data_IF_064660568841
#
_entry.id   IF_064660568841
#
_cell.length_a   1.000
_cell.length_b   1.000
_cell.length_c   1.000
_cell.angle_alpha   90.00
_cell.angle_beta   90.00
_cell.angle_gamma   90.00
#
_symmetry.space_group_name_H-M   'P 1'
#
loop_
_entity.id
_entity.type
_entity.pdbx_description
1 polymer ?
#
# COMPACT_ATOMS: atom_id res chain seq x y z
N UNK A 1 -13.36 -6.92 23.75
CA UNK A 1 -13.86 -7.11 22.70
C UNK A 1 -14.11 -7.06 21.72
N UNK A 2 -15.10 -5.96 21.93
CA UNK A 2 -15.47 -5.29 20.65
C UNK A 2 -14.93 -4.40 20.15
N UNK A 3 -14.05 -3.54 20.92
CA UNK A 3 -13.38 -2.47 20.23
C UNK A 3 -12.04 -3.15 19.54
N UNK A 4 -11.57 -4.34 20.39
CA UNK A 4 -10.56 -5.47 19.11
C UNK A 4 -10.77 -5.21 18.16
N UNK A 5 -12.36 -5.80 18.08
CA UNK A 5 -12.67 -6.35 16.56
C UNK A 5 -12.44 -5.16 15.77
N UNK A 6 -13.43 -3.87 15.44
CA UNK A 6 -13.42 -2.68 15.50
C UNK A 6 -12.14 -2.56 14.96
N UNK A 7 -11.50 -1.83 15.93
CA UNK A 7 -10.00 -1.48 15.41
C UNK A 7 -9.01 -2.25 14.52
N UNK A 8 -9.31 -3.77 14.78
CA UNK A 8 -8.48 -4.52 13.90
C UNK A 8 -9.14 -4.21 12.54
N UNK A 9 -10.48 -3.97 12.19
CA UNK A 9 -10.84 -3.91 10.74
C UNK A 9 -10.83 -2.69 10.47
N UNK A 10 -10.25 -1.19 11.44
CA UNK A 10 -10.11 -0.02 10.51
C UNK A 10 -8.41 -0.16 10.24
N UNK A 11 -7.65 -1.30 10.67
CA UNK A 11 -6.39 -1.36 10.40
C UNK A 11 -6.64 -2.18 8.73
N UNK A 12 -7.49 -3.25 9.23
CA UNK A 12 -7.46 -3.99 7.62
C UNK A 12 -7.87 -3.01 6.65
N UNK A 13 -8.34 -2.22 6.77
CA UNK A 13 -9.09 -1.55 5.68
C UNK A 13 -7.63 -0.03 5.44
N UNK A 14 -7.11 0.23 5.82
CA UNK A 14 -6.02 1.05 6.41
C UNK A 14 -4.77 0.26 5.15
N UNK A 15 -4.50 -0.77 6.11
CA UNK A 15 -3.96 -1.86 4.76
C UNK A 15 -4.09 -2.17 3.63
N UNK A 16 -5.35 -2.02 3.36
CA UNK A 16 -5.63 -2.70 2.13
C UNK A 16 -5.67 -1.36 0.65
N UNK A 17 -5.86 -0.50 1.47
CA UNK A 17 -5.33 0.76 0.66
C UNK A 17 -3.79 1.01 0.46
N UNK A 18 -2.92 0.99 1.38
CA UNK A 18 -1.42 0.83 1.40
C UNK A 18 -1.12 -0.51 0.72
N UNK A 19 -1.80 -1.17 0.33
CA UNK A 19 -1.22 -2.81 -0.52
C UNK A 19 -1.97 -2.49 -1.57
N UNK A 20 -2.75 -1.78 -2.03
CA UNK A 20 -3.18 -1.82 -3.40
C UNK A 20 -2.67 -0.84 -3.86
N UNK A 21 -2.12 0.17 -2.96
CA UNK A 21 -1.00 1.20 -4.12
C UNK A 21 0.20 0.60 -4.34
N UNK A 22 0.94 -0.18 -3.74
CA UNK A 22 2.07 -0.17 -3.80
C UNK A 22 2.06 -1.96 -4.61
N UNK A 23 0.83 -2.50 -4.71
CA UNK A 23 0.15 -3.14 -6.06
C UNK A 23 0.56 -2.52 -7.41
N UNK A 24 -0.28 -1.68 -7.16
CA UNK A 24 0.01 -0.99 -8.77
C UNK A 24 1.30 -0.39 -8.96
N UNK A 25 2.08 -0.01 -8.00
CA UNK A 25 3.48 0.49 -8.39
C UNK A 25 4.15 -0.85 -8.69
N UNK A 26 4.02 -2.16 -7.71
CA UNK A 26 5.37 -2.96 -8.04
C UNK A 26 4.62 -3.92 -8.77
N UNK A 27 3.80 -4.58 -8.37
CA UNK A 27 2.78 -5.35 -9.06
C UNK A 27 2.33 -5.48 -10.54
N UNK A 28 1.82 -4.42 -10.67
CA UNK A 28 1.41 -4.06 -12.34
C UNK A 28 2.58 -3.30 -13.34
N UNK A 29 3.53 -1.78 -12.37
CA UNK A 29 4.39 -1.52 -12.95
C UNK A 29 5.74 -2.27 -12.95
N UNK A 30 5.95 -3.16 -11.57
CA UNK A 30 7.34 -3.24 -11.99
C UNK A 30 8.73 -2.23 -10.76
N UNK A 31 7.93 -1.28 -10.16
CA UNK A 31 8.64 -0.26 -10.02
C UNK A 31 8.23 -0.97 -8.35
N UNK A 32 10.12 -0.74 -7.68
CA UNK A 32 10.22 -1.60 -6.62
C UNK A 32 10.50 0.04 -5.85
N UNK A 33 9.27 0.21 -5.06
CA UNK A 33 9.43 1.22 -4.39
C UNK A 33 9.60 1.40 -2.56
N UNK A 34 10.88 1.21 -2.25
CA UNK A 34 11.33 1.31 -0.80
C UNK A 34 10.80 2.44 -0.11
N UNK A 35 10.43 3.54 -0.50
CA UNK A 35 10.27 4.60 -0.29
C UNK A 35 8.98 5.00 0.29
N UNK A 36 7.97 3.69 0.16
CA UNK A 36 6.72 3.68 -0.35
C UNK A 36 5.89 4.80 1.09
N UNK A 37 6.46 4.10 2.22
CA UNK A 37 6.14 5.21 3.56
C UNK A 37 5.95 6.44 3.72
N UNK A 38 7.20 7.05 2.95
CA UNK A 38 7.28 8.34 2.86
C UNK A 38 6.27 9.39 2.14
N UNK A 39 4.90 8.41 1.18
CA UNK A 39 3.73 9.00 0.95
C UNK A 39 2.58 9.08 1.82
N UNK A 40 2.93 7.88 2.51
CA UNK A 40 1.97 7.58 3.68
C UNK A 40 1.92 8.80 4.45
N UNK A 41 2.95 9.00 5.07
CA UNK A 41 3.52 9.51 6.21
C UNK A 41 3.48 10.88 5.89
N UNK A 42 3.80 11.25 5.14
CA UNK A 42 3.33 13.00 4.08
C UNK A 42 2.27 12.73 3.99
N UNK A 43 1.37 12.42 3.87
CA UNK A 43 -0.48 12.70 3.60
C UNK A 43 -0.95 12.36 4.91
N UNK A 44 -0.29 12.05 6.22
CA UNK A 44 -0.96 11.99 7.90
C UNK A 44 -0.49 13.13 8.09
N UNK A 45 0.70 13.64 8.29
CA UNK A 45 1.41 14.75 8.76
C UNK A 45 0.18 16.01 7.98
N UNK A 46 0.21 16.23 6.67
CA UNK A 46 -0.67 17.09 5.75
C UNK A 46 -1.90 17.55 6.59
N UNK A 47 -2.64 15.84 6.41
CA UNK A 47 -3.81 16.27 7.26
C UNK A 47 -4.13 16.32 8.59
N UNK A 48 -3.22 15.86 9.10
CA UNK A 48 -2.69 16.36 10.91
C UNK A 48 -3.16 17.90 11.03
N UNK A 49 -2.06 18.50 10.20
CA UNK A 49 -1.76 19.87 10.56
C UNK A 49 -3.10 20.69 9.94
N UNK A 50 -3.27 20.48 8.72
CA UNK A 50 -4.74 20.89 8.43
C UNK A 50 -5.93 20.86 8.88
N UNK A 51 -6.01 20.00 9.93
CA UNK A 51 -6.91 19.61 10.78
C UNK A 51 -6.82 20.66 12.03
N UNK A 52 -5.65 20.33 12.71
CA UNK A 52 -5.66 21.10 14.06
C UNK A 52 -5.80 22.68 13.79
N UNK A 53 -5.81 23.49 14.75
CA UNK A 53 -5.92 24.83 14.39
C UNK A 53 -4.58 25.20 14.46
N UNK A 54 -4.23 26.90 14.08
CA UNK A 54 -2.70 27.12 14.07
C UNK A 54 -2.33 27.34 15.63
N UNK A 55 -1.42 27.36 15.59
CA UNK A 55 -0.28 27.32 16.92
C UNK A 55 -0.18 28.66 17.45
N UNK A 56 -0.74 28.48 18.59
CA UNK A 56 -1.05 29.52 19.53
C UNK A 56 0.09 29.62 20.90
N UNK A 57 0.30 31.13 20.61
CA UNK A 57 2.10 31.17 22.02
C UNK A 57 1.04 29.92 23.11
N UNK A 58 0.24 29.41 23.71
CA UNK A 58 0.11 28.27 24.79
C UNK A 58 -0.12 27.08 24.10
N UNK A 59 0.28 26.66 22.97
CA UNK A 59 0.08 25.42 22.56
C UNK A 59 2.03 24.54 22.63
N UNK A 60 1.22 23.56 23.22
CA UNK A 60 2.73 22.57 23.20
C UNK A 60 3.18 22.29 22.09
N UNK A 61 2.51 22.46 21.03
CA UNK A 61 3.23 21.58 19.76
C UNK A 61 3.64 22.86 18.57
N UNK A 62 4.43 22.61 18.31
CA UNK A 62 4.95 23.78 16.84
C UNK A 62 5.04 23.20 15.45
N UNK A 63 4.25 23.47 15.02
CA UNK A 63 4.04 23.10 13.07
C UNK A 63 3.89 24.05 12.55
N UNK A 64 4.00 23.81 11.10
CA UNK A 64 3.74 24.56 9.91
C UNK A 64 2.27 24.62 9.58
N UNK A 65 1.84 25.64 8.88
CA UNK A 65 0.35 25.24 7.98
C UNK A 65 -0.53 25.17 9.04
N UNK A 66 -0.88 24.99 9.92
CA UNK A 66 -2.30 24.73 11.05
C UNK A 66 -3.26 25.97 10.35
N UNK A 67 -4.45 25.18 9.96
CA UNK A 67 -5.48 26.18 9.38
C UNK A 67 -7.08 25.92 9.93
N UNK A 68 -6.94 24.55 10.60
CA UNK A 68 -8.32 24.23 11.03
C UNK A 68 -9.09 24.21 10.13
N UNK A 69 -8.72 23.00 9.17
CA UNK A 69 -10.00 23.63 7.73
C UNK A 69 -11.27 22.13 8.34
N UNK A 70 -12.08 22.37 7.83
CA UNK A 70 -13.33 21.53 8.22
C UNK A 70 -12.73 20.20 7.37
N UNK A 71 -13.49 19.39 7.60
CA UNK A 71 -13.79 17.78 6.94
C UNK A 71 -14.50 18.06 5.55
N UNK A 72 -14.24 17.58 4.38
CA UNK A 72 -13.06 16.69 4.21
C UNK A 72 -11.40 17.01 3.56
N UNK A 73 -11.67 18.83 3.52
CA UNK A 73 -10.57 19.11 2.93
C UNK A 73 -9.09 18.75 3.63
N UNK A 74 -9.02 18.53 4.88
CA UNK A 74 -7.77 18.33 5.46
C UNK A 74 -7.42 16.95 4.74
N UNK A 75 -8.33 15.60 4.25
CA UNK A 75 -8.02 14.21 3.77
C UNK A 75 -7.73 14.90 2.28
N UNK A 76 -8.15 15.95 1.57
CA UNK A 76 -7.57 16.24 0.44
C UNK A 76 -6.33 16.67 0.41
N UNK A 77 -6.32 17.69 1.23
CA UNK A 77 -4.80 18.00 1.15
C UNK A 77 -3.84 16.99 1.47
N UNK A 78 -3.86 16.23 2.64
CA UNK A 78 -2.84 15.33 2.51
C UNK A 78 -3.00 14.60 0.98
N UNK A 79 -3.83 14.13 0.73
CA UNK A 79 -3.83 13.06 -0.43
C UNK A 79 -2.71 13.66 -1.53
N UNK A 80 -3.03 14.89 -1.52
CA UNK A 80 -2.51 16.05 -2.92
C UNK A 80 -1.12 16.26 -2.24
N UNK A 81 -0.81 16.55 -1.26
CA UNK A 81 0.62 16.67 -0.88
C UNK A 81 1.64 15.27 -1.35
N UNK A 82 1.07 13.99 -0.78
CA UNK A 82 1.96 12.73 -1.74
C UNK A 82 1.80 12.80 -2.85
N UNK A 83 0.43 13.29 -3.10
CA UNK A 83 0.46 12.97 -5.11
C UNK A 83 1.59 13.99 -5.37
N UNK A 84 1.63 15.17 -5.29
CA UNK A 84 2.46 16.44 -5.06
C UNK A 84 4.38 15.76 -5.11
N UNK A 85 4.62 15.03 -3.94
CA UNK A 85 5.78 14.66 -3.66
C UNK A 85 6.07 13.53 -4.87
N UNK A 86 5.19 12.51 -4.98
CA UNK A 86 5.47 11.30 -5.80
C UNK A 86 5.76 12.09 -7.18
N UNK A 87 4.81 13.19 -7.67
CA UNK A 87 5.32 13.57 -8.96
C UNK A 87 6.92 14.62 -8.67
N UNK A 88 7.27 15.20 -8.09
CA UNK A 88 8.48 15.21 -7.65
C UNK A 88 9.91 14.71 -7.66
N UNK A 89 9.67 13.53 -7.13
CA UNK A 89 10.19 12.26 -6.80
C UNK A 89 10.44 11.59 -8.17
N UNK A 90 9.06 10.58 -8.31
CA UNK A 90 9.04 10.26 -9.54
C UNK A 90 9.80 10.93 -11.13
N UNK A 91 9.22 12.17 -10.88
CA UNK A 91 9.75 12.85 -12.13
C UNK A 91 11.74 12.62 -12.10
N UNK A 92 12.10 13.13 -10.52
CA UNK A 92 13.66 13.07 -10.27
C UNK A 92 14.39 11.68 -10.48
N UNK A 93 13.42 10.60 -10.16
CA UNK A 93 14.04 9.37 -10.17
C UNK A 93 14.23 8.58 -11.33
N UNK A 94 12.65 8.70 -11.83
CA UNK A 94 11.82 7.87 -13.07
C UNK A 94 12.56 8.46 -14.60
N UNK A 95 12.79 9.54 -14.41
CA UNK A 95 12.82 10.22 -15.71
C UNK A 95 14.38 10.04 -16.28
N UNK A 96 15.05 9.26 -15.31
CA UNK A 96 16.67 8.99 -15.60
C UNK A 96 17.20 7.90 -16.18
N UNK A 97 16.15 6.83 -16.63
CA UNK A 97 16.50 5.73 -17.47
C UNK A 97 17.32 4.49 -16.32
N UNK A 98 16.99 5.11 -15.51
CA UNK A 98 17.53 4.10 -13.99
C UNK A 98 17.15 2.73 -13.68
N UNK A 99 17.76 1.71 -13.54
CA UNK A 99 17.13 0.24 -13.37
C UNK A 99 16.16 0.07 -12.20
N UNK A 100 15.05 -0.30 -12.24
CA UNK A 100 14.52 -0.48 -10.99
C UNK A 100 15.17 -1.11 -9.64
N UNK A 101 16.25 -1.65 -9.91
CA UNK A 101 16.96 -1.72 -8.35
C UNK A 101 17.64 -0.81 -7.40
N UNK A 102 18.29 0.41 -8.75
CA UNK A 102 18.76 1.52 -8.06
C UNK A 102 17.54 2.29 -7.43
N UNK A 103 16.41 2.61 -8.34
CA UNK A 103 15.51 3.76 -8.09
C UNK A 103 14.89 3.02 -6.27
N UNK A 104 14.68 1.74 -6.09
CA UNK A 104 14.77 1.07 -4.78
C UNK A 104 15.76 1.49 -3.77
N UNK A 105 16.73 1.54 -4.38
CA UNK A 105 17.37 2.00 -3.08
C UNK A 105 17.57 3.57 -2.88
N UNK A 106 17.33 4.13 -4.05
CA UNK A 106 17.36 5.66 -3.85
C UNK A 106 16.41 6.02 -2.76
N UNK A 107 14.84 5.00 -3.34
CA UNK A 107 13.58 5.43 -2.51
C UNK A 107 13.40 5.16 -0.89
N UNK A 108 14.44 3.91 -0.81
CA UNK A 108 14.88 3.86 0.79
C UNK A 108 15.42 4.86 1.47
N UNK A 109 16.58 5.18 0.93
CA UNK A 109 17.38 6.89 1.46
C UNK A 109 16.59 8.17 1.54
N UNK A 110 15.76 7.97 0.80
CA UNK A 110 15.04 9.05 0.30
C UNK A 110 14.02 8.78 1.82
N UNK A 111 13.24 8.08 2.21
CA UNK A 111 12.87 7.71 3.44
C UNK A 111 13.31 7.64 4.37
N UNK A 112 14.80 7.25 4.50
CA UNK A 112 15.78 7.58 5.94
C UNK A 112 15.77 9.23 5.86
N UNK A 113 16.41 10.03 4.63
CA UNK A 113 16.50 11.26 5.13
C UNK A 113 15.00 11.99 5.53
N UNK A 114 13.69 11.69 4.68
CA UNK A 114 12.89 12.07 5.00
C UNK A 114 12.14 12.27 6.46
N UNK A 115 12.47 10.53 7.28
CA UNK A 115 12.54 10.90 8.11
C UNK A 115 13.36 11.38 9.42
N UNK A 116 14.27 11.56 9.34
CA UNK A 116 15.43 12.44 9.89
C UNK A 116 15.39 13.79 9.74
N UNK A 117 15.10 14.63 8.51
CA UNK A 117 14.48 15.80 8.49
C UNK A 117 12.97 16.08 9.42
N UNK A 118 12.13 15.41 9.45
CA UNK A 118 11.03 15.45 10.16
C UNK A 118 11.53 15.41 11.20
N UNK A 119 12.10 14.34 12.67
CA UNK A 119 12.26 14.20 13.48
C UNK A 119 13.38 15.17 13.89
N UNK A 120 14.37 15.85 13.53
CA UNK A 120 15.57 16.67 13.57
C UNK A 120 14.16 18.05 13.64
N UNK A 121 13.66 18.30 12.85
CA UNK A 121 12.85 19.89 12.94
C UNK A 121 11.47 19.78 13.88
N UNK A 122 11.58 20.17 15.44
CA UNK A 122 10.96 20.79 16.01
C UNK A 122 9.66 21.36 15.17
N UNK A 123 10.20 22.36 14.37
CA UNK A 123 9.02 23.55 14.11
C UNK A 123 8.44 23.20 12.30
N UNK A 124 8.88 21.76 11.97
CA UNK A 124 8.34 21.60 10.75
C UNK A 124 6.80 20.55 11.43
N UNK A 125 7.06 19.92 12.51
CA UNK A 125 5.74 18.30 12.65
C UNK A 125 5.85 17.75 14.06
N UNK A 126 6.33 19.22 14.89
CA UNK A 126 6.59 19.16 16.35
C UNK A 126 7.65 17.57 16.48
N UNK A 127 8.85 17.75 15.59
CA UNK A 127 10.35 16.68 15.68
C UNK A 127 9.96 15.29 16.29
N UNK A 128 10.05 14.80 16.88
CA UNK A 128 10.56 13.57 17.20
C UNK A 128 8.81 13.41 18.66
N UNK A 129 8.48 14.54 18.79
CA UNK A 129 7.20 14.25 19.93
C UNK A 129 6.06 14.15 18.79
N UNK A 130 6.00 14.22 17.80
CA UNK A 130 4.65 14.50 16.79
C UNK A 130 3.27 15.49 16.99
N UNK A 131 2.71 14.50 16.39
CA UNK A 131 0.97 15.75 16.56
C UNK A 131 0.38 14.77 17.20
N UNK A 132 -0.15 15.63 18.25
CA UNK A 132 -1.98 15.32 18.61
C UNK A 132 -2.96 16.05 19.16
N UNK A 133 -4.40 15.69 19.33
CA UNK A 133 -5.03 16.27 19.18
C UNK A 133 -5.61 16.58 18.15
N UNK A 134 -5.27 15.86 17.11
CA UNK A 134 -6.08 15.68 15.50
C UNK A 134 -8.00 15.42 15.95
N UNK A 135 -8.61 15.95 15.00
CA UNK A 135 -9.99 16.28 15.52
C UNK A 135 -10.71 14.90 14.70
N UNK A 136 -11.23 13.91 15.35
CA UNK A 136 -12.08 13.10 14.59
C UNK A 136 -12.58 13.39 13.72
N UNK A 137 -12.60 12.79 12.23
CA UNK A 137 -14.49 13.08 11.37
C UNK A 137 -15.09 12.90 11.98
N UNK A 138 -16.96 13.93 12.07
CA UNK A 138 -17.91 13.59 12.10
C UNK A 138 -18.02 13.33 13.81
N UNK A 139 -17.02 13.08 14.79
CA UNK A 139 -17.08 13.26 15.79
C UNK A 139 -18.37 13.72 16.27
N UNK A 140 -17.66 15.61 16.22
CA UNK A 140 -18.19 16.60 17.10
C UNK A 140 -19.64 16.68 16.85
N UNK A 141 -20.31 15.78 15.06
CA UNK A 141 -22.03 16.30 14.78
C UNK A 141 -22.17 14.64 15.31
N UNK A 142 -22.05 13.90 15.31
CA UNK A 142 -22.84 12.67 15.81
C UNK A 142 -22.85 12.55 16.98
N UNK A 143 -21.85 12.88 17.98
CA UNK A 143 -22.22 12.66 20.03
C UNK A 143 -21.82 11.29 19.87
N UNK A 144 -21.28 10.51 18.86
CA UNK A 144 -21.01 8.98 19.03
C UNK A 144 -20.29 8.66 20.27
N UNK A 145 -20.37 7.30 21.48
CA UNK A 145 -19.43 6.94 21.91
C UNK A 145 -17.81 6.67 21.40
N UNK A 146 -17.45 5.96 21.81
CA UNK A 146 -15.90 5.48 21.53
C UNK A 146 -16.20 4.70 21.26
N UNK A 147 -16.70 3.71 21.05
CA UNK A 147 -17.20 2.22 20.31
C UNK A 147 -17.81 2.73 19.16
N UNK A 148 -19.13 3.62 19.71
CA UNK A 148 -20.06 3.87 17.86
C UNK A 148 -19.41 4.63 17.25
N UNK A 149 -18.52 5.31 17.45
CA UNK A 149 -17.41 5.95 16.73
C UNK A 149 -16.11 5.01 16.07
N UNK A 150 -15.74 3.97 16.63
CA UNK A 150 -15.01 2.65 15.93
C UNK A 150 -16.15 2.13 14.82
N UNK A 151 -16.92 1.29 15.26
CA UNK A 151 -18.25 1.14 14.19
C UNK A 151 -18.39 1.77 12.76
N UNK A 152 -18.76 3.47 13.15
CA UNK A 152 -18.77 4.60 12.11
C UNK A 152 -17.79 4.34 11.08
N UNK A 153 -16.63 4.56 11.98
CA UNK A 153 -15.62 4.53 11.07
C UNK A 153 -15.28 3.16 10.52
N UNK A 154 -15.48 1.89 10.71
CA UNK A 154 -15.25 0.73 9.95
C UNK A 154 -16.04 1.01 8.75
N UNK A 155 -17.40 1.34 9.11
CA UNK A 155 -18.61 1.33 7.55
C UNK A 155 -17.98 2.44 6.84
N UNK A 156 -17.50 3.12 6.93
CA UNK A 156 -17.47 4.38 6.31
C UNK A 156 -16.13 4.48 5.87
N UNK A 157 -14.88 3.84 6.32
CA UNK A 157 -13.85 3.07 5.27
C UNK A 157 -13.87 2.07 4.51
N UNK A 158 -15.11 1.15 5.26
CA UNK A 158 -15.56 0.15 4.06
C UNK A 158 -15.91 0.58 3.05
N UNK A 159 -16.51 1.85 2.87
CA UNK A 159 -16.99 2.24 1.57
C UNK A 159 -16.05 2.50 0.64
N UNK A 160 -15.16 3.45 1.65
CA UNK A 160 -14.02 4.02 0.76
C UNK A 160 -13.02 2.72 -0.02
N UNK A 161 -13.00 1.94 0.93
CA UNK A 161 -12.03 0.64 0.56
C UNK A 161 -12.41 -0.03 -0.88
N UNK A 162 -14.09 -0.08 -0.85
CA UNK A 162 -14.72 -0.58 -1.90
C UNK A 162 -14.16 0.01 -3.31
N UNK A 163 -14.53 1.71 -3.06
CA UNK A 163 -14.44 2.88 -4.36
C UNK A 163 -13.40 2.82 -4.61
N UNK A 164 -12.18 2.75 -4.12
CA UNK A 164 -10.82 2.82 -4.51
C UNK A 164 -10.66 1.14 -4.71
N UNK A 165 -11.25 0.15 -4.46
CA UNK A 165 -10.58 -0.98 -5.21
C UNK A 165 -11.24 -1.01 -6.50
N UNK A 166 -12.58 -0.77 -7.04
CA UNK A 166 -13.32 -0.35 -8.08
C UNK A 166 -12.63 0.43 -8.89
N UNK A 167 -12.12 1.56 -8.47
CA UNK A 167 -11.32 2.44 -9.35
C UNK A 167 -9.80 1.85 -9.68
N UNK A 168 -9.08 1.49 -8.83
CA UNK A 168 -8.08 0.58 -9.13
C UNK A 168 -8.20 -0.89 -10.30
N UNK A 169 -9.19 -1.70 -9.28
CA UNK A 169 -9.59 -2.83 -10.59
C UNK A 169 -10.11 -2.23 -12.16
N UNK A 170 -10.85 -1.36 -12.37
CA UNK A 170 -10.92 -0.65 -13.44
C UNK A 170 -9.93 -0.02 -14.24
N UNK A 171 -9.37 0.46 -13.41
CA UNK A 171 -7.18 1.10 -14.25
C UNK A 171 -7.06 0.11 -14.46
N UNK A 172 -6.80 -0.69 -13.45
CA UNK A 172 -6.04 -2.38 -14.16
C UNK A 172 -6.49 -3.07 -14.93
N UNK A 173 -7.50 -2.81 -15.21
CA UNK A 173 -8.50 -3.51 -16.87
C UNK A 173 -8.50 -3.02 -17.50
N UNK A 174 -7.77 -1.62 -17.96
CA UNK A 174 -7.99 -0.75 -18.99
C UNK A 174 -7.15 -1.11 -19.87
N UNK A 175 -6.58 -0.08 -21.07
CA UNK A 175 -5.33 -0.50 -21.81
C UNK A 175 -4.47 -0.07 -21.53
N UNK A 176 -4.56 1.14 -20.56
CA UNK A 176 -3.68 1.91 -19.63
C UNK A 176 -2.98 0.71 -18.65
N UNK A 177 -3.54 -0.53 -18.12
CA UNK A 177 -3.45 -1.83 -17.17
C UNK A 177 -2.79 -2.52 -17.97
N UNK A 178 -3.07 -3.05 -18.98
CA UNK A 178 -2.36 -3.84 -20.20
C UNK A 178 -0.97 -3.26 -20.74
N UNK A 179 -1.06 -1.50 -20.80
CA UNK A 179 0.52 -0.97 -21.10
C UNK A 179 1.29 -1.02 -19.65
N UNK A 180 1.05 -1.35 -18.61
CA UNK A 180 2.12 -1.24 -17.21
C UNK A 180 2.18 -2.92 -16.75
N UNK A 181 1.54 -3.55 -17.11
CA UNK A 181 2.16 -4.79 -17.92
C UNK A 181 3.39 -5.39 -18.86
N UNK A 182 2.49 -4.76 -20.04
CA UNK A 182 3.84 -5.04 -21.07
C UNK A 182 5.35 -4.14 -20.43
N UNK A 183 4.91 -3.01 -20.24
CA UNK A 183 6.49 -2.32 -19.56
C UNK A 183 6.98 -3.28 -18.43
N UNK A 184 6.51 -4.15 -17.66
CA UNK A 184 6.97 -4.55 -16.57
C UNK A 184 7.50 -5.86 -16.73
N UNK A 185 6.91 -6.31 -18.18
CA UNK A 185 8.00 -8.00 -18.88
C UNK A 185 8.59 -7.36 -19.50
N UNK A 186 8.99 -6.26 -20.28
CA UNK A 186 10.00 -5.98 -21.68
C UNK A 186 9.75 -4.43 -21.56
N UNK A 187 10.78 -3.61 -21.03
CA UNK A 187 10.35 -1.70 -21.47
C UNK A 187 10.72 -1.57 -22.41
N UNK A 188 11.90 -2.34 -22.95
CA UNK A 188 12.02 -1.97 -24.38
C UNK A 188 11.53 -2.44 -25.39
N UNK A 189 10.93 -3.50 -25.33
CA UNK A 189 9.83 -3.44 -26.65
C UNK A 189 8.40 -3.07 -26.49
N UNK A 190 8.06 -3.02 -25.38
CA UNK A 190 7.21 -1.70 -25.14
C UNK A 190 7.16 -0.19 -25.72
N UNK A 191 8.82 -0.21 -25.75
CA UNK A 191 8.69 1.49 -26.08
C UNK A 191 8.83 1.76 -27.91
N UNK A 192 9.43 0.00 -28.62
CA UNK A 192 9.22 -0.20 -29.83
C UNK A 192 7.91 -0.55 -30.42
N UNK A 193 6.76 -0.49 -29.37
CA UNK A 193 5.55 -0.77 -29.68
C UNK A 193 4.62 0.63 -29.72
N UNK A 194 5.68 1.36 -29.52
CA UNK A 194 4.87 3.21 -29.18
C UNK A 194 4.59 3.63 -27.86
N UNK A 195 4.43 2.96 -27.01
CA UNK A 195 4.28 3.01 -25.29
C UNK A 195 5.08 3.82 -24.77
N UNK A 196 4.87 5.03 -24.42
CA UNK A 196 5.80 6.45 -23.37
C UNK A 196 5.70 5.56 -22.05
N UNK A 197 7.04 5.26 -21.78
CA UNK A 197 7.11 4.46 -20.24
C UNK A 197 7.53 5.11 -19.51
N UNK A 198 8.27 6.54 -19.81
CA UNK A 198 8.94 7.53 -19.08
C UNK A 198 7.32 8.17 -18.02
N UNK A 199 6.57 8.13 -19.25
CA UNK A 199 4.89 9.09 -18.76
C UNK A 199 4.13 7.92 -17.86
N UNK A 200 4.55 6.76 -18.24
CA UNK A 200 3.24 5.48 -17.92
C UNK A 200 4.02 5.14 -16.53
N UNK A 201 5.50 5.18 -16.14
CA UNK A 201 6.02 5.23 -14.62
C UNK A 201 5.59 6.52 -13.69
N UNK A 202 5.87 7.58 -14.29
CA UNK A 202 5.42 8.85 -13.49
C UNK A 202 3.98 8.74 -13.12
N UNK A 203 3.03 8.35 -14.27
CA UNK A 203 1.52 8.94 -13.52
C UNK A 203 1.29 7.26 -12.69
N UNK A 204 1.44 6.11 -13.07
CA UNK A 204 1.58 4.92 -11.36
C UNK A 204 1.79 5.37 -10.58
N UNK A 205 3.25 5.81 -10.15
CA UNK A 205 3.75 6.29 -9.27
C UNK A 205 3.12 7.40 -8.11
N UNK A 206 2.59 8.43 -9.21
CA UNK A 206 1.79 9.31 -9.02
C UNK A 206 0.85 8.95 -7.88
N UNK A 207 -0.11 7.86 -9.17
CA UNK A 207 -1.30 7.40 -8.34
C UNK A 207 -1.15 6.77 -7.16
N UNK A 208 -0.43 5.54 -7.17
CA UNK A 208 0.42 4.98 -5.98
C UNK A 208 0.89 5.98 -4.71
N UNK A 209 1.19 6.81 -5.01
CA UNK A 209 2.26 7.83 -3.95
C UNK A 209 0.36 8.77 -3.78
N UNK A 210 -0.21 8.91 -4.54
CA UNK A 210 -1.86 9.11 -3.87
C UNK A 210 -2.66 8.67 -2.73
N UNK A 211 -2.54 7.38 -3.16
CA UNK A 211 -3.70 6.24 -2.73
C UNK A 211 -2.84 6.07 -1.17
N UNK A 212 -1.31 6.14 -1.12
CA UNK A 212 -0.80 5.85 0.01
C UNK A 212 -0.97 6.74 0.95
N UNK A 213 -1.01 8.19 0.46
CA UNK A 213 -0.86 9.19 1.07
C UNK A 213 -2.49 9.61 1.34
N UNK A 214 -3.88 9.33 0.99
CA UNK A 214 -4.76 8.85 0.92
C UNK A 214 -4.84 7.97 2.28
N UNK A 215 -4.15 6.81 2.67
CA UNK A 215 -4.39 6.00 3.38
C UNK A 215 -3.70 6.28 4.93
N UNK A 216 -2.92 6.95 5.10
CA UNK A 216 -1.91 7.79 5.79
C UNK A 216 -2.85 8.48 6.33
N UNK A 217 -3.51 9.84 5.49
CA UNK A 217 -4.20 10.72 6.35
C UNK A 217 -5.96 10.09 6.85
N UNK A 218 -6.38 8.91 6.35
CA UNK A 218 -7.50 8.08 6.93
C UNK A 218 -6.93 8.03 8.27
N UNK A 219 -5.92 7.42 8.44
CA UNK A 219 -4.69 6.59 9.68
C UNK A 219 -4.90 7.70 10.81
N UNK A 220 -4.16 8.58 10.30
CA UNK A 220 -4.25 9.68 11.40
C UNK A 220 -5.60 10.33 11.34
N UNK A 221 -6.25 10.48 11.13
CA UNK A 221 -7.98 11.04 11.21
C UNK A 221 -8.26 9.82 12.20
N UNK A 222 -8.10 8.85 12.22
CA UNK A 222 -9.25 7.79 13.10
C UNK A 222 -7.73 7.69 14.33
N UNK A 223 -6.47 7.64 14.24
CA UNK A 223 -5.64 7.95 15.58
C UNK A 223 -5.56 8.78 16.06
N UNK A 224 -6.22 9.92 16.05
CA UNK A 224 -6.23 11.45 16.60
C UNK A 224 -4.59 12.04 17.21
N UNK A 225 -3.33 11.35 17.02
CA UNK A 225 -1.94 11.70 16.55
C UNK A 225 -1.47 10.85 15.81
N UNK A 226 -0.19 11.51 15.40
CA UNK A 226 0.99 10.82 14.40
C UNK A 226 2.07 11.31 15.01
N UNK A 227 2.56 10.19 15.34
CA UNK A 227 4.34 10.36 15.68
C UNK A 227 5.79 10.07 14.36
N UNK A 228 6.86 10.33 14.21
CA UNK A 228 7.80 10.15 13.48
C UNK A 228 8.13 8.56 13.34
N UNK A 229 7.84 7.88 15.28
CA UNK A 229 8.01 6.46 14.78
C UNK A 229 7.10 5.30 14.27
N UNK A 230 6.03 5.77 13.96
CA UNK A 230 4.99 5.53 13.23
C UNK A 230 5.53 5.30 11.56
N UNK A 231 6.54 6.12 11.38
CA UNK A 231 7.24 6.29 10.01
C UNK A 231 8.62 5.54 9.55
N UNK A 232 8.03 4.42 10.11
CA UNK A 232 9.53 3.39 10.18
C UNK A 232 9.54 2.13 8.47
N UNK A 233 10.73 2.36 8.07
CA UNK A 233 11.29 2.07 6.40
C UNK A 233 10.35 0.48 6.79
N UNK A 234 10.45 -0.52 7.75
CA UNK A 234 10.09 -1.57 8.01
C UNK A 234 8.62 -1.43 7.49
N UNK A 235 7.98 -0.49 8.14
CA UNK A 235 6.21 -0.54 7.67
C UNK A 235 5.92 -1.01 6.01
N UNK A 236 7.01 -0.41 5.04
CA UNK A 236 7.20 -0.49 3.94
C UNK A 236 7.08 -2.02 3.44
N UNK A 237 8.25 -2.44 4.27
CA UNK A 237 8.61 -4.14 3.87
C UNK A 237 7.25 -4.88 4.44
N UNK A 238 6.46 -4.65 5.24
CA UNK A 238 5.19 -5.15 5.90
C UNK A 238 4.60 -5.45 4.28
N UNK A 239 4.18 -4.16 3.82
CA UNK A 239 3.06 -3.99 3.03
C UNK A 239 3.79 -4.63 1.49
N UNK A 240 5.17 -4.16 1.60
CA UNK A 240 5.53 -5.52 0.34
C UNK A 240 5.59 -7.21 0.49
N UNK A 241 5.30 -7.36 1.59
CA UNK A 241 5.16 -8.68 2.00
C UNK A 241 3.76 -9.12 1.85
N UNK A 242 3.37 -8.27 2.13
CA UNK A 242 1.23 -8.10 2.01
C UNK A 242 1.22 -8.69 0.36
N UNK A 243 2.10 -7.42 -0.61
CA UNK A 243 1.29 -7.80 -1.91
C UNK A 243 1.97 -8.95 -2.35
N UNK A 244 3.18 -9.35 -1.56
CA UNK A 244 3.85 -10.70 -2.60
C UNK A 244 3.37 -11.95 -1.68
N UNK A 245 3.12 -12.11 -0.48
CA UNK A 245 2.03 -13.47 -0.19
C UNK A 245 0.48 -13.22 -1.15
N UNK A 246 0.46 -11.83 -0.83
CA UNK A 246 -1.28 -11.79 -1.36
C UNK A 246 -1.28 -12.74 -3.57
N UNK A 247 0.21 -12.12 -3.63
CA UNK A 247 -0.28 -12.44 -5.46
C UNK A 247 0.01 -11.17 -5.97
N UNK A 248 1.58 -10.46 -6.21
CA UNK A 248 1.58 -9.20 -7.22
C UNK A 248 1.02 -9.40 -8.54
N UNK A 249 0.20 -8.39 -9.39
CA UNK A 249 -0.23 -7.77 -10.04
C UNK A 249 -2.09 -8.42 -10.10
N UNK A 250 -2.86 -8.65 -8.43
CA UNK A 250 -3.67 -9.52 -8.55
C UNK A 250 -4.06 -8.41 -7.27
N UNK A 251 -5.31 -7.65 -7.73
CA UNK A 251 -6.05 -6.56 -6.31
C UNK A 251 -6.56 -7.38 -5.33
N UNK A 252 -7.37 -8.57 -5.70
CA UNK A 252 -7.53 -9.33 -4.88
C UNK A 252 -6.89 -10.58 -4.27
N UNK A 253 -5.89 -11.01 -4.60
CA UNK A 253 -5.09 -11.23 -4.08
C UNK A 253 -4.06 -10.39 -2.59
N UNK A 254 -3.50 -9.44 -3.30
CA UNK A 254 -3.27 -8.15 -2.48
C UNK A 254 -4.49 -7.85 -1.27
N UNK A 255 -5.20 -7.82 -1.24
CA UNK A 255 -5.94 -7.52 -0.24
C UNK A 255 -6.52 -9.03 0.54
N UNK A 256 -5.83 -10.10 0.34
CA UNK A 256 -5.79 -11.27 1.09
C UNK A 256 -4.38 -11.56 2.05
N UNK A 257 -3.56 -10.35 1.04
CA UNK A 257 -1.85 -9.95 1.61
C UNK A 257 -2.67 -9.23 2.50
N UNK A 258 -3.15 -8.12 3.05
CA UNK A 258 -3.64 -6.80 3.81
C UNK A 258 -4.22 -7.65 4.91
N UNK A 259 -4.76 -8.63 5.08
CA UNK A 259 -5.68 -9.59 5.84
C UNK A 259 -4.42 -10.39 6.62
N UNK A 260 -4.08 -11.45 6.14
CA UNK A 260 -3.62 -12.09 6.46
C UNK A 260 -2.04 -11.47 7.02
N UNK A 261 -0.69 -10.74 6.64
CA UNK A 261 0.56 -9.95 7.24
C UNK A 261 0.14 -9.20 7.98
N UNK A 262 -0.52 -7.82 8.18
CA UNK A 262 -0.48 -6.45 9.04
C UNK A 262 -1.64 -7.25 10.18
N UNK A 263 -2.54 -7.72 9.60
CA UNK A 263 -3.96 -8.01 10.70
C UNK A 263 -3.31 -9.14 11.51
N UNK A 264 -3.26 -10.32 11.01
CA UNK A 264 -3.54 -11.87 11.47
C UNK A 264 -2.32 -12.40 12.08
N UNK A 265 -0.78 -11.95 11.49
CA UNK A 265 0.60 -11.96 12.00
C UNK A 265 0.95 -11.17 12.37
N UNK A 266 0.71 -9.41 12.42
CA UNK A 266 0.44 -8.53 13.16
C UNK A 266 -0.01 -8.70 14.69
N UNK A 267 -1.09 -9.44 14.59
CA UNK A 267 -2.01 -9.26 15.84
C UNK A 267 -1.59 -10.48 16.15
N UNK A 268 -1.32 -11.87 15.77
CA UNK A 268 -0.62 -13.25 16.53
C UNK A 268 -0.13 -13.41 17.90
N UNK A 269 1.41 -12.43 17.72
CA UNK A 269 2.17 -12.78 19.03
C UNK A 269 1.34 -11.60 19.59
N UNK A 270 0.65 -10.77 20.05
CA UNK A 270 -0.09 -10.13 21.17
C UNK A 270 -0.95 -11.19 22.25
N UNK A 271 -1.58 -12.08 21.45
CA UNK A 271 -2.14 -13.84 22.52
C UNK A 271 -1.10 -14.99 22.95
N UNK A 272 0.39 -14.00 22.67
CA UNK A 272 1.32 -15.33 23.23
C UNK A 272 1.82 -14.50 24.43
N UNK A 273 1.69 -15.11 25.39
CA UNK A 273 2.27 -15.30 26.90
C UNK A 273 3.25 -14.32 26.83
N UNK A 274 3.77 -13.44 27.36
CA UNK A 274 4.88 -12.83 27.10
C UNK A 274 6.38 -13.32 28.13
N UNK A 275 6.15 -14.35 28.61
CA UNK A 275 7.07 -14.73 29.33
C UNK A 275 8.59 -14.03 30.21
N UNK A 276 7.32 -13.55 30.66
CA UNK A 276 8.72 -12.55 31.65
C UNK A 276 9.16 -11.72 30.81
N UNK A 277 9.72 -11.52 29.47
CA UNK A 277 9.79 -10.57 28.83
C UNK A 277 9.55 -9.27 28.15
N UNK A 278 9.61 -8.26 28.78
CA UNK A 278 8.57 -7.13 27.96
C UNK A 278 9.47 -7.00 26.47
N UNK A 279 8.87 -6.72 25.38
CA UNK A 279 8.93 -6.50 24.27
C UNK A 279 8.84 -8.16 23.23
N UNK A 280 9.21 -9.43 23.81
CA UNK A 280 9.40 -10.40 23.41
C UNK A 280 8.46 -10.87 22.02
N UNK A 281 7.12 -10.54 22.47
CA UNK A 281 5.70 -9.92 21.47
C UNK A 281 6.38 -9.47 20.20
N UNK A 282 6.22 -8.30 20.63
CA UNK A 282 6.95 -7.33 19.41
C UNK A 282 8.05 -8.02 18.76
N UNK A 283 9.45 -8.66 18.76
CA UNK A 283 10.29 -9.25 18.54
C UNK A 283 9.68 -10.33 17.39
N UNK A 284 9.11 -11.10 18.41
CA UNK A 284 8.18 -12.63 17.71
C UNK A 284 7.54 -12.17 16.60
N UNK A 285 7.05 -11.04 16.01
CA UNK A 285 6.20 -10.74 15.15
C UNK A 285 6.77 -10.47 14.07
N UNK A 286 7.79 -9.55 13.66
CA UNK A 286 9.13 -9.48 13.12
C UNK A 286 9.33 -10.72 12.44
N UNK A 287 9.94 -11.82 13.40
CA UNK A 287 10.54 -12.65 13.57
C UNK A 287 9.16 -13.89 12.16
N UNK A 288 7.85 -13.35 12.69
CA UNK A 288 7.07 -14.31 12.09
C UNK A 288 7.09 -13.95 10.70
N UNK A 289 7.19 -12.82 10.59
CA UNK A 289 6.29 -11.85 9.15
C UNK A 289 7.86 -12.13 8.51
N UNK A 290 9.16 -12.11 8.42
CA UNK A 290 10.38 -12.68 8.04
C UNK A 290 10.30 -13.96 7.42
N UNK A 291 9.99 -15.19 8.44
CA UNK A 291 9.62 -16.66 7.87
C UNK A 291 8.65 -16.89 7.18
N UNK A 292 7.76 -15.75 7.42
CA UNK A 292 6.76 -15.94 6.27
C UNK A 292 6.71 -15.42 5.10
N UNK A 293 7.88 -14.24 4.51
CA UNK A 293 8.17 -14.19 3.63
C UNK A 293 8.79 -15.03 2.73
N UNK A 294 10.12 -15.52 3.48
CA UNK A 294 11.20 -16.79 3.14
C UNK A 294 10.36 -18.25 2.80
N UNK A 295 9.90 -18.28 3.53
CA UNK A 295 8.59 -19.63 2.95
C UNK A 295 7.83 -19.02 2.05
N UNK A 296 6.58 -17.83 1.91
CA UNK A 296 6.13 -17.68 0.50
C UNK A 296 7.08 -17.89 -0.44
N UNK A 297 8.24 -16.99 -0.24
CA UNK A 297 9.18 -17.30 -1.65
C UNK A 297 9.72 -18.32 -2.17
N UNK A 298 9.83 -19.44 -1.40
CA UNK A 298 10.44 -20.50 -1.50
C UNK A 298 9.09 -21.41 -2.29
N UNK A 299 7.91 -21.66 -1.57
CA UNK A 299 6.97 -22.45 -2.08
C UNK A 299 6.06 -22.13 -2.89
N UNK A 300 5.65 -20.43 -3.01
CA UNK A 300 4.64 -20.25 -3.99
C UNK A 300 5.32 -18.57 -4.53
N UNK A 301 5.92 -18.92 -5.19
CA UNK A 301 6.37 -17.06 -5.62
C UNK A 301 5.32 -16.68 -6.24
N UNK A 302 4.64 -17.14 -6.78
CA UNK A 302 3.40 -16.34 -7.16
C UNK A 302 2.44 -15.72 -6.46
N UNK A 303 2.54 -15.80 -5.06
CA UNK A 303 1.60 -15.78 -4.08
C UNK A 303 0.48 -17.02 -4.22
N UNK A 304 -0.32 -16.59 -3.55
CA UNK A 304 -1.38 -17.09 -3.06
C UNK A 304 -2.83 -17.31 -4.14
N UNK A 305 -2.58 -15.72 -4.57
CA UNK A 305 -3.21 -15.46 -5.63
C UNK A 305 -2.71 -14.97 -6.85
N UNK A 306 -2.22 -15.52 -7.78
CA UNK A 306 -1.52 -15.42 -8.88
C UNK A 306 -2.32 -14.19 -9.89
N UNK A 307 -1.39 -13.56 -10.37
CA UNK A 307 -1.86 -13.04 -11.65
C UNK A 307 -2.64 -13.80 -12.50
N UNK A 308 -3.49 -13.44 -13.28
CA UNK A 308 -4.40 -14.30 -14.05
C UNK A 308 -3.85 -13.92 -15.24
N UNK A 309 -3.32 -15.26 -16.12
CA UNK A 309 -2.62 -14.95 -17.77
C UNK A 309 -3.44 -14.80 -18.68
N UNK A 310 -3.59 -13.21 -19.22
CA UNK A 310 -4.25 -13.18 -20.21
C UNK A 310 -3.70 -14.05 -21.55
N UNK A 311 -4.86 -14.88 -21.84
CA UNK A 311 -4.79 -15.51 -22.92
C UNK A 311 -5.36 -14.71 -24.08
N UNK A 312 -4.80 -14.08 -24.59
CA UNK A 312 -5.18 -13.53 -25.89
C UNK A 312 -5.34 -14.44 -26.64
N UNK A 313 -6.52 -15.23 -26.96
CA UNK A 313 -7.28 -16.24 -28.18
C UNK A 313 -7.21 -14.84 -29.44
N UNK A 314 -5.95 -15.16 -30.44
CA UNK A 314 -6.66 -15.05 -31.70
C UNK A 314 -7.48 -15.64 -32.80
N UNK A 315 -8.29 -14.44 -32.69
CA UNK A 315 -9.85 -15.02 -33.55
C UNK A 315 -9.01 -16.09 -34.77
N UNK A 316 -9.11 -17.19 -34.81
CA UNK A 316 -8.63 -18.13 -36.02
C UNK A 316 -7.26 -18.86 -35.63
N UNK A 317 -6.81 -18.96 -34.74
CA UNK A 317 -5.95 -19.91 -34.11
C UNK A 317 -6.57 -21.03 -33.39
N UNK A 318 -6.33 -22.75 -33.60
CA UNK A 318 -7.07 -23.46 -33.09
C UNK A 318 -6.52 -23.42 -31.53
N UNK A 319 -7.25 -23.67 -30.38
CA UNK A 319 -6.84 -23.77 -29.01
C UNK A 319 -5.92 -25.14 -29.19
N UNK A 320 -4.55 -24.48 -28.41
CA UNK A 320 -3.72 -25.13 -27.70
C UNK A 320 -4.01 -26.14 -27.31
N UNK A 321 -4.69 -25.86 -25.98
CA UNK A 321 -5.36 -26.53 -25.01
C UNK A 321 -5.83 -27.78 -26.01
N UNK A 322 -6.67 -27.60 -26.85
CA UNK A 322 -6.95 -28.77 -27.50
C UNK A 322 -6.50 -29.47 -28.71
N UNK A 323 -5.38 -28.88 -28.83
CA UNK A 323 -4.15 -29.79 -29.67
C UNK A 323 -3.24 -30.98 -28.35
N UNK A 324 -3.09 -29.65 -26.95
CA UNK A 324 -2.39 -31.03 -26.19
C UNK A 324 -3.78 -32.30 -25.92
N UNK A 325 -5.12 -31.62 -25.58
CA UNK A 325 -6.17 -32.84 -25.22
C UNK A 325 -5.98 -34.17 -26.60
N UNK A 326 -5.91 -33.36 -27.49
CA UNK A 326 -6.00 -35.01 -28.71
C UNK A 326 -4.98 -34.92 -28.79
N UNK A 327 -3.39 -34.41 -28.45
CA UNK A 327 -2.40 -35.70 -28.39
C UNK A 327 -2.16 -36.53 -27.38
N UNK A 328 -2.89 -36.38 -26.22
CA UNK A 328 -3.22 -37.10 -25.25
C UNK A 328 -3.62 -38.17 -25.33
N UNK A 329 -5.16 -38.09 -25.91
CA UNK A 329 -6.16 -39.24 -26.23
C UNK A 329 -5.52 -40.39 -26.83
N UNK A 330 -4.79 -39.53 -28.06
CA UNK A 330 -4.32 -40.55 -29.47
C UNK A 330 -3.18 -41.10 -28.94
N UNK A 331 -1.99 -40.76 -27.87
CA UNK A 331 -1.11 -41.85 -27.07
C UNK A 331 -1.53 -42.61 -26.51
N UNK A 332 -2.86 -41.96 -25.63
CA UNK A 332 -3.26 -43.41 -25.08
C UNK A 332 -4.56 -44.03 -25.64
N UNK A 333 -5.14 -44.06 -26.65
CA UNK A 333 -5.77 -44.70 -27.49
C UNK A 333 -4.47 -46.35 -28.28
N UNK A 334 -3.39 -45.52 -28.75
CA UNK A 334 -2.40 -46.43 -28.92
C UNK A 334 -1.16 -47.41 -28.07
N UNK A 335 -1.60 -46.66 -26.78
CA UNK A 335 -1.13 -47.84 -25.71
C UNK A 335 -2.06 -48.59 -25.55
N UNK A 336 -3.44 -48.68 -25.83
CA UNK A 336 -4.56 -49.16 -25.31
C UNK A 336 -4.09 -50.83 -26.29
N UNK A 337 -4.28 -50.21 -27.27
CA UNK A 337 -3.96 -51.19 -28.70
C UNK A 337 -2.86 -52.10 -28.75
N UNK A 338 -2.01 -51.84 -28.23
CA UNK A 338 -0.60 -52.31 -27.85
C UNK A 338 -0.61 -53.42 -26.51
N UNK A 339 -1.51 -54.15 -25.90
CA UNK A 339 -1.95 -54.77 -25.00
C UNK A 339 -2.50 -55.34 -25.44
#
# INVERSE_FOLDING_TARGET
MQDFVSISLVYLGIYALSVWSLNLQFGYAGIINFGWIVFQSIGAYFAAVTSIGPVTSHSYQTYIFGSRLAFPLPLIVGTASGAVLAAILGYVVLSRKIRSDFVAVIMLVVAIIALQVVTANVSLFNGANGLSGIPQPFNGILHLSQSGYQWFYVGWLTVICVIVYLGVEWLCKSSWGRSLRAMREDEVLATHLGINVQVLRLVVFIIGGAIAAFSGALLVEFLGAWSPDAWSFVETFVVFVAVYIGGRGNNRGAFLGALLVPVIFGVFPSFLPAFGYPGLSSTLQWVVIALLWLCTFYFRPAGIMPEGRLIVQREGQPDVSSMFRRGWAARRAQRSEAR
#
